data_IF_872741227953
#
_entry.id   IF_872741227953
#
_cell.length_a   1.000
_cell.length_b   1.000
_cell.length_c   1.000
_cell.angle_alpha   90.00
_cell.angle_beta   90.00
_cell.angle_gamma   90.00
#
_symmetry.space_group_name_H-M   'P 1'
#
loop_
_entity.id
_entity.type
_entity.pdbx_description
1 polymer ?
#
# COMPACT_ATOMS: atom_id res chain seq x y z
N UNK A 1 7.84 7.85 29.37
CA UNK A 1 7.04 7.83 27.81
C UNK A 1 7.37 7.09 26.85
N UNK A 2 8.89 6.12 26.84
CA UNK A 2 8.62 5.46 25.61
C UNK A 2 7.73 3.76 25.77
N UNK A 3 7.15 3.80 26.90
CA UNK A 3 6.86 2.57 27.75
C UNK A 3 5.25 2.52 26.38
N UNK A 4 4.76 3.52 26.19
CA UNK A 4 3.30 3.92 25.95
C UNK A 4 3.27 2.76 24.44
N UNK A 5 4.77 3.16 23.46
CA UNK A 5 4.51 2.82 22.05
C UNK A 5 4.78 1.85 21.84
N UNK A 6 5.61 1.24 22.81
CA UNK A 6 5.44 -0.33 22.56
C UNK A 6 4.62 -0.94 23.53
N UNK A 7 3.63 -0.42 24.30
CA UNK A 7 2.29 -1.28 24.30
C UNK A 7 1.44 -1.78 22.89
N UNK A 8 1.45 -0.31 22.16
CA UNK A 8 0.70 -0.48 21.20
C UNK A 8 1.34 -1.71 20.19
N UNK A 9 2.59 -1.66 19.58
CA UNK A 9 3.43 -2.72 18.84
C UNK A 9 3.41 -3.79 19.54
N UNK A 10 3.04 -4.04 21.08
CA UNK A 10 2.95 -5.40 21.51
C UNK A 10 1.40 -6.01 21.84
N UNK A 11 -0.02 -5.49 21.23
CA UNK A 11 -0.79 -5.30 21.82
C UNK A 11 -1.30 -5.77 20.66
N UNK A 12 -0.75 -4.99 19.33
CA UNK A 12 -1.00 -5.57 17.69
C UNK A 12 -0.05 -6.88 17.53
N UNK A 13 0.98 -7.39 18.37
CA UNK A 13 1.56 -8.64 17.73
C UNK A 13 0.97 -9.57 18.61
N UNK A 14 0.57 -9.33 20.00
CA UNK A 14 -0.38 -10.43 20.71
C UNK A 14 -1.41 -10.91 20.19
N UNK A 15 -2.31 -10.03 19.13
CA UNK A 15 -3.80 -10.43 18.60
C UNK A 15 -3.57 -11.54 17.58
N UNK A 16 -2.65 -11.48 16.79
CA UNK A 16 -2.15 -12.03 15.62
C UNK A 16 -2.03 -13.80 15.93
N UNK A 17 -1.98 -14.36 17.18
CA UNK A 17 -1.29 -15.65 17.03
C UNK A 17 -2.50 -16.71 16.82
N UNK A 18 -3.83 -16.71 16.26
CA UNK A 18 -4.89 -17.54 16.64
C UNK A 18 -5.63 -17.64 15.27
N UNK A 19 -5.50 -16.70 14.24
CA UNK A 19 -6.37 -17.18 12.81
C UNK A 19 -6.08 -17.91 11.94
N UNK A 20 -6.81 -19.00 11.14
CA UNK A 20 -6.39 -19.62 9.81
C UNK A 20 -6.70 -18.88 8.71
N UNK A 21 -6.17 -18.81 7.89
CA UNK A 21 -6.52 -18.17 6.62
C UNK A 21 -7.72 -18.71 5.63
N UNK A 22 -8.61 -17.26 5.41
CA UNK A 22 -8.92 -17.82 4.64
C UNK A 22 -9.37 -16.73 3.26
N UNK A 23 -9.53 -17.41 2.14
CA UNK A 23 -9.90 -16.67 0.80
C UNK A 23 -10.43 -14.95 0.80
N UNK A 24 -10.06 -14.49 0.54
CA UNK A 24 -9.77 -12.88 0.48
C UNK A 24 -10.12 -12.24 -1.11
N UNK A 25 -10.98 -11.24 -0.67
CA UNK A 25 -11.80 -10.77 -2.07
C UNK A 25 -11.36 -9.35 -1.81
N UNK A 26 -10.56 -8.00 -3.06
CA UNK A 26 -10.27 -7.19 -3.30
C UNK A 26 -11.17 -6.00 -2.67
N UNK A 27 -10.21 -5.19 -1.93
CA UNK A 27 -11.19 -4.22 -1.37
C UNK A 27 -10.83 -2.94 -2.29
N UNK A 28 -11.93 -1.79 -2.60
CA UNK A 28 -11.55 -0.48 -3.34
C UNK A 28 -12.21 0.26 -2.73
N UNK A 29 -11.43 1.39 -2.71
CA UNK A 29 -11.44 2.69 -1.61
C UNK A 29 -12.78 3.80 -1.93
N UNK A 30 -13.33 4.24 -1.31
CA UNK A 30 -13.94 5.75 -1.78
C UNK A 30 -13.32 6.41 -2.55
N UNK A 31 -13.57 7.56 -2.53
CA UNK A 31 -13.22 8.69 -3.28
C UNK A 31 -12.61 10.23 -2.28
N UNK A 32 -11.84 10.00 -1.40
CA UNK A 32 -11.67 11.20 -0.95
C UNK A 32 -10.29 11.71 -1.22
N UNK A 33 -10.58 13.21 -1.77
CA UNK A 33 -9.98 13.97 -2.68
C UNK A 33 -8.67 14.53 -1.75
N UNK A 34 -8.07 14.16 -0.78
CA UNK A 34 -6.68 14.51 0.02
C UNK A 34 -5.61 13.73 0.03
N UNK A 35 -4.09 13.55 -0.74
CA UNK A 35 -3.09 13.07 -0.60
C UNK A 35 -2.62 13.03 0.84
N UNK A 36 -2.29 11.50 1.16
CA UNK A 36 -1.45 11.43 2.43
C UNK A 36 -0.34 12.29 2.75
N UNK A 37 0.27 13.10 1.53
CA UNK A 37 1.67 13.58 1.98
C UNK A 37 0.55 15.22 2.66
N UNK A 38 -0.56 15.49 2.42
CA UNK A 38 -0.59 16.97 3.21
C UNK A 38 -1.63 16.87 4.09
N UNK A 39 -1.84 15.55 4.75
CA UNK A 39 -2.51 15.07 6.20
C UNK A 39 -2.22 15.92 7.30
N UNK A 40 -2.75 17.05 7.44
CA UNK A 40 -2.69 17.80 9.07
C UNK A 40 -2.92 16.70 9.98
N UNK A 41 -2.75 17.33 11.49
CA UNK A 41 -3.60 16.68 12.16
C UNK A 41 -4.63 17.00 12.55
N UNK A 42 -5.20 17.83 12.03
CA UNK A 42 -6.59 18.33 12.00
C UNK A 42 -7.33 17.16 10.90
N UNK A 43 -6.93 16.74 9.64
CA UNK A 43 -7.55 16.10 9.20
C UNK A 43 -7.02 14.68 9.34
N UNK A 44 -6.12 14.25 10.11
CA UNK A 44 -6.52 12.74 11.32
C UNK A 44 -7.54 13.09 12.05
N UNK A 45 -7.98 13.82 12.82
CA UNK A 45 -8.59 14.00 13.64
C UNK A 45 -10.06 13.81 13.64
N UNK A 46 -10.08 14.37 12.17
CA UNK A 46 -11.32 14.30 11.44
C UNK A 46 -11.87 13.05 11.01
N UNK A 47 -10.86 12.52 10.51
CA UNK A 47 -10.62 10.97 9.96
C UNK A 47 -11.16 9.45 11.22
N UNK A 48 -10.31 9.78 12.13
CA UNK A 48 -10.78 9.54 13.09
C UNK A 48 -12.48 9.81 13.80
N UNK A 49 -12.58 10.70 13.99
CA UNK A 49 -13.85 11.11 14.21
C UNK A 49 -14.78 10.30 13.05
N UNK A 50 -14.68 10.35 11.86
CA UNK A 50 -15.59 9.76 11.14
C UNK A 50 -15.29 8.50 10.73
N UNK A 51 -14.17 7.89 11.32
CA UNK A 51 -14.01 5.93 11.65
C UNK A 51 -15.27 5.95 12.51
N UNK A 52 -14.67 6.22 13.46
CA UNK A 52 -15.48 6.05 14.55
C UNK A 52 -17.29 6.01 14.20
N UNK A 53 -17.20 6.90 14.33
CA UNK A 53 -18.96 7.30 14.15
C UNK A 53 -20.27 7.17 12.87
N UNK A 54 -19.15 6.74 11.97
CA UNK A 54 -19.83 6.50 10.59
C UNK A 54 -19.58 5.04 10.44
N UNK A 55 -17.91 4.26 10.77
CA UNK A 55 -18.16 3.52 10.41
C UNK A 55 -17.87 2.39 11.32
N UNK A 56 -17.35 2.45 12.60
CA UNK A 56 -16.83 1.34 13.56
C UNK A 56 -18.15 1.30 14.57
N UNK A 57 -19.05 2.34 14.87
CA UNK A 57 -19.86 2.27 15.89
C UNK A 57 -21.10 1.46 15.33
N UNK A 58 -22.06 1.91 13.95
CA UNK A 58 -23.05 1.51 13.29
C UNK A 58 -22.93 -0.26 12.64
N UNK A 59 -22.05 -0.31 12.45
CA UNK A 59 -21.58 -1.50 11.98
C UNK A 59 -21.16 -3.09 13.16
N UNK A 60 -21.65 -2.23 14.44
CA UNK A 60 -21.05 -3.11 15.20
C UNK A 60 -19.68 -3.91 15.24
N UNK A 61 -18.60 -2.97 14.38
CA UNK A 61 -17.25 -3.11 14.39
C UNK A 61 -16.64 -3.25 15.85
N UNK A 62 -16.85 -2.66 16.44
CA UNK A 62 -16.83 -2.58 17.94
C UNK A 62 -16.48 -3.49 18.54
N UNK A 63 -17.62 -4.58 18.74
CA UNK A 63 -17.04 -5.94 19.05
C UNK A 63 -16.10 -7.00 18.72
N UNK A 64 -15.05 -6.50 17.23
CA UNK A 64 -14.19 -7.08 17.00
C UNK A 64 -13.36 -7.50 17.96
N UNK A 65 -12.55 -8.17 18.40
CA UNK A 65 -11.63 -9.10 19.52
C UNK A 65 -10.55 -7.84 19.10
N UNK A 66 -9.76 -7.53 18.56
CA UNK A 66 -8.62 -6.84 17.73
C UNK A 66 -8.93 -5.43 18.55
N UNK A 67 -10.35 -4.82 18.18
CA UNK A 67 -10.42 -3.71 18.60
C UNK A 67 -10.86 -3.68 20.32
N UNK A 68 -11.79 -4.59 21.05
CA UNK A 68 -11.75 -4.76 22.28
C UNK A 68 -10.32 -4.74 23.23
N UNK A 69 -9.61 -5.59 22.37
CA UNK A 69 -7.89 -5.40 22.69
C UNK A 69 -7.39 -4.11 23.01
N UNK A 70 -7.66 -2.63 22.13
CA UNK A 70 -7.06 -1.55 22.57
C UNK A 70 -8.07 -0.92 23.08
N UNK A 71 -9.24 -1.17 23.72
CA UNK A 71 -10.22 -0.18 24.72
C UNK A 71 -11.27 0.29 24.11
N UNK A 72 -11.35 -0.07 22.65
CA UNK A 72 -12.03 0.40 22.20
C UNK A 72 -13.72 0.34 22.23
N UNK A 73 -14.26 1.57 22.58
CA UNK A 73 -16.14 1.17 23.18
C UNK A 73 -16.65 2.45 21.91
N UNK A 74 -18.02 2.55 22.07
CA UNK A 74 -18.81 2.96 20.89
C UNK A 74 -18.62 4.74 21.14
N UNK A 75 -18.80 5.11 22.67
CA UNK A 75 -18.74 6.31 23.23
C UNK A 75 -17.13 6.92 23.42
N UNK A 76 -16.27 5.93 23.17
CA UNK A 76 -15.24 6.21 23.51
C UNK A 76 -13.78 6.21 22.28
N UNK A 77 -14.88 5.47 21.27
CA UNK A 77 -13.40 5.38 19.94
C UNK A 77 -12.37 6.42 19.67
N UNK A 78 -13.30 7.54 19.20
CA UNK A 78 -12.64 8.46 18.80
C UNK A 78 -11.35 8.98 19.79
N UNK A 79 -11.57 9.23 21.09
CA UNK A 79 -10.47 9.71 21.89
C UNK A 79 -9.57 8.07 22.35
N UNK A 80 -9.82 7.28 22.06
CA UNK A 80 -9.23 5.93 22.14
C UNK A 80 -8.28 6.25 20.78
N UNK A 81 -8.97 6.08 19.95
CA UNK A 81 -7.75 6.28 18.55
C UNK A 81 -7.11 7.39 18.49
N UNK A 82 -7.49 8.57 18.56
CA UNK A 82 -6.81 10.19 19.09
C UNK A 82 -5.54 9.51 19.89
N UNK A 83 -5.57 9.51 21.11
CA UNK A 83 -4.67 8.38 21.90
C UNK A 83 -3.55 7.56 21.70
N UNK A 84 -4.09 6.55 20.77
CA UNK A 84 -3.16 5.76 20.30
C UNK A 84 -2.34 6.37 19.01
N UNK A 85 -2.68 7.77 19.17
CA UNK A 85 -1.91 8.23 17.92
C UNK A 85 -0.44 8.10 17.94
N UNK A 86 0.43 7.90 17.59
CA UNK A 86 1.81 7.88 17.75
C UNK A 86 2.15 9.47 17.94
N UNK A 87 3.25 9.67 18.63
CA UNK A 87 3.74 11.25 18.78
C UNK A 87 5.20 10.73 18.15
N UNK A 88 5.61 9.77 17.50
CA UNK A 88 6.99 9.31 17.29
C UNK A 88 7.05 9.77 15.52
N UNK A 89 8.07 8.80 14.85
CA UNK A 89 8.52 8.97 13.93
C UNK A 89 7.26 9.27 12.42
N UNK A 90 7.95 9.08 10.93
CA UNK A 90 6.87 9.45 10.11
C UNK A 90 6.58 7.90 9.85
N UNK A 91 7.31 6.89 9.73
CA UNK A 91 6.82 5.67 9.97
C UNK A 91 5.42 5.32 10.37
N UNK A 92 5.84 5.65 11.93
CA UNK A 92 4.51 5.41 12.89
C UNK A 92 3.56 6.33 12.63
N UNK A 93 3.33 7.42 12.44
CA UNK A 93 2.36 8.10 11.71
C UNK A 93 1.78 7.53 10.33
N UNK A 94 2.75 6.79 9.84
CA UNK A 94 2.17 6.25 8.75
C UNK A 94 1.30 4.80 8.36
N UNK A 95 1.81 4.14 9.83
CA UNK A 95 1.18 2.97 10.47
C UNK A 95 0.21 2.99 11.15
N UNK A 96 -0.19 4.25 11.82
CA UNK A 96 -1.40 4.64 12.31
C UNK A 96 -2.37 4.71 11.03
N UNK A 97 -1.81 5.82 9.92
CA UNK A 97 -2.65 6.05 9.06
C UNK A 97 -3.79 4.80 8.34
N UNK A 98 -2.45 4.01 7.70
CA UNK A 98 -2.93 2.95 7.47
C UNK A 98 -4.13 2.02 8.19
N UNK A 99 -4.05 1.55 9.38
CA UNK A 99 -4.64 1.40 10.29
C UNK A 99 -6.30 1.85 10.32
N UNK A 100 -6.18 3.27 10.38
CA UNK A 100 -7.37 3.86 10.58
C UNK A 100 -8.13 3.72 9.20
N UNK A 101 -7.12 3.55 7.78
CA UNK A 101 -7.72 3.56 6.57
C UNK A 101 -8.11 2.06 5.90
N UNK A 102 -7.35 1.20 6.93
CA UNK A 102 -8.11 -0.68 7.12
C UNK A 102 -9.33 -0.54 7.61
N UNK A 103 -9.33 0.13 8.63
CA UNK A 103 -10.74 0.44 9.58
C UNK A 103 -12.03 0.85 8.86
N UNK A 104 -12.27 1.94 7.93
CA UNK A 104 -12.91 2.69 7.36
C UNK A 104 -13.74 1.59 6.04
N UNK A 105 -12.62 0.70 6.03
CA UNK A 105 -13.33 -0.14 4.72
C UNK A 105 -13.76 -1.67 5.02
N UNK A 106 -13.01 -2.02 6.18
CA UNK A 106 -13.06 -3.55 6.67
C UNK A 106 -14.44 -3.66 6.87
N UNK A 107 -15.40 -4.60 6.02
CA UNK A 107 -17.14 -4.84 6.64
C UNK A 107 -16.91 -5.95 7.28
N UNK A 108 -16.07 -6.70 8.15
CA UNK A 108 -16.05 -8.00 8.44
C UNK A 108 -15.13 -7.59 10.08
N UNK A 109 -15.02 -8.46 11.04
CA UNK A 109 -13.81 -8.62 11.93
C UNK A 109 -12.56 -9.30 11.64
N UNK A 110 -12.20 -10.13 10.47
CA UNK A 110 -11.28 -10.47 9.86
C UNK A 110 -10.27 -9.45 8.86
N UNK A 111 -11.54 -8.66 8.01
CA UNK A 111 -10.89 -7.46 7.77
C UNK A 111 -9.90 -6.38 8.66
N UNK A 112 -10.57 -6.19 9.56
CA UNK A 112 -10.41 -5.66 10.98
C UNK A 112 -8.82 -6.14 11.20
N UNK A 113 -8.79 -7.01 11.53
CA UNK A 113 -7.37 -7.99 12.03
C UNK A 113 -6.60 -7.66 11.24
N UNK A 114 -6.48 -8.02 9.69
CA UNK A 114 -5.61 -7.42 8.86
C UNK A 114 -5.31 -5.88 8.49
N UNK A 115 -6.07 -5.25 8.99
CA UNK A 115 -5.69 -3.99 8.70
C UNK A 115 -4.65 -3.43 10.11
N UNK A 116 -4.98 -4.55 11.33
CA UNK A 116 -3.85 -4.14 12.47
C UNK A 116 -2.82 -5.12 12.20
N UNK A 117 -2.67 -5.86 11.07
CA UNK A 117 -1.33 -7.01 10.93
C UNK A 117 -0.62 -6.25 9.92
N UNK A 118 -1.46 -5.68 9.15
CA UNK A 118 -0.33 -4.27 8.00
C UNK A 118 -0.06 -3.53 8.35
N UNK A 119 -0.97 -2.68 9.56
CA UNK A 119 0.10 -1.53 10.34
C UNK A 119 0.90 -2.08 11.24
N UNK A 120 0.85 -3.15 11.72
CA UNK A 120 1.80 -3.19 12.67
C UNK A 120 3.01 -3.25 11.82
N UNK A 121 2.77 -4.17 10.88
CA UNK A 121 3.89 -4.74 9.86
C UNK A 121 4.90 -3.48 9.60
N UNK A 122 4.30 -2.25 9.03
CA UNK A 122 4.74 -0.85 8.90
C UNK A 122 5.46 -0.33 10.20
N UNK A 123 4.84 -0.82 11.21
CA UNK A 123 4.98 -0.05 12.19
C UNK A 123 7.01 -0.20 12.94
N UNK A 124 6.56 -2.12 12.76
CA UNK A 124 7.93 -2.33 12.99
C UNK A 124 9.15 -2.20 12.18
N UNK A 125 8.67 -1.25 11.52
CA UNK A 125 9.45 -1.04 10.23
C UNK A 125 10.69 -2.41 9.21
N UNK A 126 10.13 -3.45 9.85
CA UNK A 126 10.20 -4.99 9.52
C UNK A 126 9.00 -5.60 8.95
N UNK A 127 8.67 -5.74 7.44
CA UNK A 127 9.41 -6.91 6.83
C UNK A 127 10.67 -6.40 5.66
N UNK A 128 11.63 -6.57 5.77
CA UNK A 128 12.28 -7.54 4.82
C UNK A 128 11.64 -7.88 4.12
N UNK A 129 10.88 -7.91 3.08
CA UNK A 129 10.19 -9.55 2.59
C UNK A 129 10.90 -10.37 2.16
N UNK A 130 10.67 -11.62 3.96
CA UNK A 130 11.31 -12.66 3.92
C UNK A 130 11.07 -14.01 3.22
N UNK A 131 10.42 -13.44 2.11
CA UNK A 131 10.07 -14.76 1.55
C UNK A 131 9.90 -14.18 -0.54
N UNK A 132 11.16 -13.49 -0.79
CA UNK A 132 11.68 -13.22 -1.86
C UNK A 132 12.02 -14.55 -2.67
N UNK A 133 11.66 -15.28 -2.97
CA UNK A 133 11.26 -16.86 -3.62
C UNK A 133 11.22 -16.44 -5.07
N UNK A 134 12.33 -16.30 -5.65
CA UNK A 134 12.80 -16.01 -7.20
C UNK A 134 12.07 -17.50 -7.97
N UNK A 135 11.11 -16.49 -8.68
CA UNK A 135 10.19 -17.85 -9.58
C UNK A 135 11.44 -18.10 -11.02
N UNK A 136 10.67 -19.12 -11.83
CA UNK A 136 11.67 -19.72 -12.43
C UNK A 136 11.68 -18.44 -13.79
N UNK A 137 10.56 -17.78 -14.03
CA UNK A 137 10.23 -16.55 -14.68
C UNK A 137 10.86 -15.02 -14.55
N UNK A 138 11.67 -15.36 -13.53
CA UNK A 138 12.97 -14.69 -13.12
C UNK A 138 12.41 -12.68 -11.58
N UNK A 139 10.56 -13.24 -11.90
CA UNK A 139 10.44 -12.35 -11.04
C UNK A 139 10.24 -13.08 -9.40
N UNK A 140 9.94 -12.36 -8.25
CA UNK A 140 9.80 -12.95 -7.36
C UNK A 140 8.15 -12.77 -6.55
N UNK A 141 7.95 -14.22 -5.86
CA UNK A 141 6.98 -14.07 -5.40
C UNK A 141 6.68 -13.60 -3.81
N UNK A 142 5.52 -12.38 -4.26
CA UNK A 142 5.17 -11.70 -2.80
C UNK A 142 4.25 -12.62 -2.45
N UNK A 143 3.76 -12.41 -0.90
CA UNK A 143 2.72 -12.89 -0.24
C UNK A 143 1.46 -11.77 -0.90
N UNK A 144 0.49 -12.69 -0.27
CA UNK A 144 -0.87 -11.87 -0.54
C UNK A 144 -0.59 -10.77 0.36
N UNK A 145 -0.50 -10.46 1.62
CA UNK A 145 0.00 -9.44 2.34
C UNK A 145 0.77 -7.82 1.74
N UNK A 146 2.06 -8.97 1.14
CA UNK A 146 3.35 -7.95 0.85
C UNK A 146 2.69 -7.53 -1.02
N UNK A 147 1.69 -8.23 -1.64
CA UNK A 147 0.87 -7.79 -2.85
C UNK A 147 -0.06 -5.81 -2.25
N UNK A 148 -0.59 -5.92 -1.11
CA UNK A 148 -1.40 -4.94 -0.49
C UNK A 148 -0.81 -3.92 -0.16
N UNK A 149 0.99 -3.96 0.31
CA UNK A 149 2.03 -3.03 0.50
C UNK A 149 2.87 -2.88 -0.35
N UNK A 150 2.40 -3.17 -1.80
CA UNK A 150 3.08 -2.52 -3.34
C UNK A 150 3.78 -1.21 -2.72
N UNK A 151 4.88 -0.50 -3.57
CA UNK A 151 4.86 0.95 -3.97
C UNK A 151 4.04 1.07 -4.65
N UNK A 152 3.12 1.94 -5.00
CA UNK A 152 2.76 2.68 -5.92
C UNK A 152 1.50 2.16 -6.27
N UNK A 153 0.74 0.91 -5.24
CA UNK A 153 -0.29 0.94 -5.45
C UNK A 153 -1.84 1.68 -5.19
N UNK A 154 -1.71 2.78 -4.29
CA UNK A 154 -2.05 3.62 -3.91
C UNK A 154 -2.29 5.06 -4.68
N UNK A 155 -1.39 4.86 -5.43
CA UNK A 155 -0.97 6.09 -6.51
C UNK A 155 -2.33 6.48 -7.20
N UNK A 156 -2.79 7.55 -7.32
CA UNK A 156 -3.96 8.27 -8.54
C UNK A 156 -3.12 9.55 -8.82
N UNK A 157 -2.07 10.29 -8.60
CA UNK A 157 -2.00 10.76 -9.27
C UNK A 157 0.01 11.09 -9.54
N UNK A 158 0.03 11.36 -10.61
CA UNK A 158 1.72 11.56 -10.98
C UNK A 158 2.70 12.23 -9.97
N UNK A 159 1.69 13.02 -9.45
CA UNK A 159 2.42 14.21 -8.16
C UNK A 159 2.51 13.34 -7.03
N UNK A 160 1.74 12.47 -6.76
CA UNK A 160 1.93 11.50 -5.48
C UNK A 160 3.12 10.55 -5.68
N UNK A 161 3.84 10.34 -6.92
CA UNK A 161 4.50 9.29 -7.10
C UNK A 161 6.06 9.70 -6.96
N UNK A 162 6.53 9.17 -6.01
CA UNK A 162 7.80 9.19 -4.92
C UNK A 162 8.81 8.18 -5.41
N UNK A 163 9.25 7.82 -7.12
CA UNK A 163 9.88 6.65 -7.40
C UNK A 163 11.16 6.79 -7.86
N UNK A 164 12.58 6.08 -7.18
CA UNK A 164 13.67 6.62 -7.49
C UNK A 164 14.00 4.87 -8.14
N UNK A 165 15.05 4.79 -8.88
CA UNK A 165 15.97 3.49 -9.41
C UNK A 165 16.49 2.11 -8.38
N UNK A 166 16.37 3.12 -6.92
CA UNK A 166 16.48 2.41 -5.14
C UNK A 166 15.15 2.12 -5.13
N UNK A 167 14.40 3.12 -5.37
CA UNK A 167 12.58 2.87 -4.52
C UNK A 167 11.62 3.01 -5.71
N UNK A 168 11.87 2.01 -6.52
CA UNK A 168 10.77 1.78 -7.82
C UNK A 168 9.38 1.58 -7.23
N UNK A 169 8.58 2.00 -8.43
CA UNK A 169 6.91 1.69 -8.19
C UNK A 169 6.62 0.08 -8.57
N UNK A 170 6.47 -0.79 -7.49
CA UNK A 170 6.35 -2.16 -7.71
C UNK A 170 5.06 -2.82 -8.45
N UNK A 171 4.68 -3.43 -9.45
CA UNK A 171 4.27 -4.41 -10.19
C UNK A 171 4.59 -5.81 -10.59
N UNK A 172 3.66 -6.30 -11.50
CA UNK A 172 4.07 -7.90 -11.90
C UNK A 172 3.56 -7.46 -13.44
N UNK A 173 5.15 -7.70 -13.63
CA UNK A 173 4.94 -8.12 -15.98
C UNK A 173 4.81 -6.58 -16.44
N UNK A 174 4.94 -6.85 -17.06
CA UNK A 174 5.30 -5.45 -18.27
C UNK A 174 3.33 -4.78 -18.65
N UNK A 175 2.39 -5.52 -18.28
CA UNK A 175 1.40 -5.30 -18.60
C UNK A 175 1.02 -4.30 -17.15
N UNK A 176 1.67 -4.86 -16.10
CA UNK A 176 1.18 -4.21 -14.54
C UNK A 176 2.04 -3.01 -14.61
N UNK A 177 3.34 -2.41 -15.62
CA UNK A 177 3.30 -1.49 -15.41
C UNK A 177 2.90 -0.52 -16.20
N UNK A 178 2.20 -0.85 -17.29
CA UNK A 178 1.49 0.40 -18.51
C UNK A 178 0.00 0.11 -17.78
N UNK A 179 -0.29 -0.64 -17.12
CA UNK A 179 -1.54 -0.40 -16.05
C UNK A 179 -1.70 0.77 -15.13
N UNK A 180 -0.33 0.29 -14.84
CA UNK A 180 -0.25 1.63 -13.57
C UNK A 180 0.07 3.11 -14.29
N UNK A 181 0.60 3.40 -15.29
CA UNK A 181 0.62 4.14 -15.93
C UNK A 181 -0.38 4.84 -16.84
N UNK A 182 -1.48 4.06 -16.99
CA UNK A 182 -2.70 4.62 -17.44
C UNK A 182 -4.05 4.56 -17.11
N UNK A 183 -3.24 4.59 -15.64
CA UNK A 183 -4.26 4.20 -14.43
C UNK A 183 -4.35 5.69 -13.72
N UNK A 184 -2.97 6.60 -13.63
CA UNK A 184 -2.65 7.47 -12.86
C UNK A 184 -2.97 8.88 -13.77
N UNK A 185 -3.24 9.79 -13.50
CA UNK A 185 -3.92 11.35 -13.63
C UNK A 185 -3.00 12.06 -13.87
N UNK A 186 -2.84 13.13 -14.55
CA UNK A 186 -2.13 14.56 -13.88
C UNK A 186 -2.77 15.24 -12.80
N UNK A 187 -1.77 16.74 -12.33
CA UNK A 187 -2.88 17.36 -11.37
C UNK A 187 -3.92 17.75 -12.03
N UNK A 188 -4.11 18.26 -12.93
CA UNK A 188 -5.23 18.84 -13.84
C UNK A 188 -6.21 17.62 -13.97
N UNK A 189 -6.19 16.58 -13.66
CA UNK A 189 -6.78 15.42 -14.15
C UNK A 189 -7.07 14.98 -15.05
N UNK A 190 -6.17 15.77 -16.03
CA UNK A 190 -6.04 14.64 -17.39
C UNK A 190 -5.31 13.67 -17.30
N UNK A 191 -4.96 12.39 -18.50
CA UNK A 191 -4.88 11.22 -18.84
C UNK A 191 -3.53 11.57 -19.70
N UNK A 192 -2.09 10.84 -19.57
CA UNK A 192 -1.11 11.20 -20.69
C UNK A 192 -1.56 10.20 -22.31
N UNK A 193 -2.41 8.86 -21.47
CA UNK A 193 -2.36 8.15 -22.04
C UNK A 193 -3.63 7.04 -21.59
N UNK A 194 -4.89 7.69 -21.54
CA UNK A 194 -6.07 7.14 -21.30
C UNK A 194 -6.72 5.51 -21.82
N UNK A 195 -6.46 5.39 -23.02
CA UNK A 195 -6.20 3.87 -23.47
C UNK A 195 -4.76 3.41 -24.40
N UNK A 196 -3.89 4.22 -24.62
CA UNK A 196 -2.94 4.08 -25.04
C UNK A 196 -1.67 3.22 -24.38
N UNK A 197 -2.06 2.13 -24.69
CA UNK A 197 -1.14 0.89 -23.85
C UNK A 197 -0.28 1.13 -25.02
N UNK A 198 0.22 1.02 -25.98
CA UNK A 198 1.18 1.13 -26.76
C UNK A 198 2.16 1.94 -26.85
N UNK A 199 1.20 3.68 -26.83
CA UNK A 199 1.98 4.78 -26.38
C UNK A 199 2.79 5.08 -24.76
N UNK A 200 1.75 4.33 -23.94
CA UNK A 200 2.42 4.22 -22.48
C UNK A 200 3.51 3.84 -22.22
N UNK A 201 3.54 1.87 -22.87
CA UNK A 201 4.44 1.68 -23.13
C UNK A 201 6.07 2.19 -24.16
N UNK A 202 5.52 3.00 -24.59
CA UNK A 202 6.75 3.34 -25.72
C UNK A 202 7.43 4.71 -25.38
N UNK A 203 6.72 4.92 -24.15
CA UNK A 203 7.29 6.41 -23.45
C UNK A 203 8.57 5.66 -22.23
N UNK A 204 9.21 4.83 -22.22
CA UNK A 204 9.99 4.26 -21.44
C UNK A 204 11.11 4.61 -22.61
N UNK A 205 12.01 5.39 -21.60
CA UNK A 205 13.38 5.45 -21.98
C UNK A 205 14.68 5.03 -21.82
N UNK A 206 14.54 4.15 -20.58
CA UNK A 206 15.66 3.38 -20.14
C UNK A 206 15.34 2.05 -19.54
N UNK A 207 15.91 1.44 -19.35
CA UNK A 207 16.06 0.17 -17.91
C UNK A 207 17.47 0.54 -17.42
N UNK A 208 17.40 1.07 -15.57
CA UNK A 208 18.41 1.15 -14.61
C UNK A 208 18.49 -0.37 -14.02
N UNK A 209 19.52 -0.58 -13.88
CA UNK A 209 20.27 -1.29 -12.71
C UNK A 209 20.08 -0.63 -11.16
N UNK A 210 18.71 -1.05 -10.65
CA UNK A 210 18.53 -0.60 -9.27
C UNK A 210 18.29 -2.05 -8.05
N UNK A 211 17.88 -1.37 -7.15
CA UNK A 211 17.63 -2.19 -5.90
C UNK A 211 16.20 -2.72 -6.13
N UNK A 212 15.91 -4.00 -5.95
CA UNK A 212 14.55 -4.44 -5.92
C UNK A 212 14.34 -4.31 -4.14
N UNK A 213 13.38 -4.28 -3.92
CA UNK A 213 12.86 -4.84 -2.57
C UNK A 213 13.15 -6.12 -2.11
N UNK A 214 13.34 -7.21 -3.03
CA UNK A 214 13.68 -8.38 -2.90
C UNK A 214 15.56 -8.37 -2.61
N UNK A 215 15.49 -7.31 -2.23
CA UNK A 215 17.60 -7.21 -1.90
C UNK A 215 18.43 -8.24 -2.62
N UNK A 216 17.98 -8.28 -3.97
CA UNK A 216 19.14 -8.04 -4.99
C UNK A 216 19.55 -6.95 -5.23
N UNK A 217 20.55 -6.82 -4.49
CA UNK A 217 21.69 -5.31 -4.24
C UNK A 217 22.39 -4.45 -5.46
N UNK A 218 22.26 -5.76 -6.29
CA UNK A 218 22.44 -5.49 -7.79
C UNK A 218 21.48 -6.60 -8.67
N UNK A 219 20.86 -5.73 -9.84
CA UNK A 219 20.77 -6.63 -11.05
C UNK A 219 19.25 -6.82 -11.63
N UNK A 220 18.56 -6.03 -11.24
CA UNK A 220 17.13 -6.00 -11.81
C UNK A 220 16.82 -4.93 -12.52
N UNK A 221 16.95 -4.87 -14.08
CA UNK A 221 16.50 -3.84 -14.59
C UNK A 221 14.87 -2.92 -14.31
N UNK A 222 14.92 -1.56 -13.58
CA UNK A 222 14.15 -0.76 -12.86
C UNK A 222 14.03 0.42 -14.60
N UNK A 223 12.47 0.13 -15.21
CA UNK A 223 12.44 1.05 -15.96
C UNK A 223 11.84 2.64 -15.47
N UNK A 224 12.95 3.25 -16.34
CA UNK A 224 12.23 4.24 -16.45
C UNK A 224 11.56 5.14 -17.31
N UNK A 225 10.39 5.73 -17.31
CA UNK A 225 9.50 6.05 -17.99
C UNK A 225 9.32 7.99 -17.77
N UNK A 226 9.32 9.01 -18.77
CA UNK A 226 8.89 10.35 -18.87
C UNK A 226 7.70 10.36 -18.98
N UNK A 227 6.62 10.89 -18.28
CA UNK A 227 5.48 11.14 -18.24
C UNK A 227 5.18 12.45 -18.35
N UNK A 228 4.57 12.86 -19.87
CA UNK A 228 4.44 14.23 -19.83
C UNK A 228 2.89 14.41 -19.43
N UNK A 229 2.64 15.95 -18.46
CA UNK A 229 1.51 16.16 -18.01
C UNK A 229 1.57 17.72 -18.13
N UNK A 230 0.28 18.48 -18.33
CA UNK A 230 0.36 20.19 -18.16
C UNK A 230 0.99 20.63 -17.41
N UNK A 231 1.54 20.12 -16.19
CA UNK A 231 2.04 20.90 -15.00
C UNK A 231 3.75 20.62 -15.15
N UNK A 232 4.19 19.57 -15.60
CA UNK A 232 5.41 19.10 -15.89
C UNK A 232 5.66 17.66 -16.32
N UNK A 233 6.87 17.31 -16.97
CA UNK A 233 6.74 16.09 -17.10
C UNK A 233 7.34 15.35 -15.46
N UNK A 234 7.03 13.94 -15.38
CA UNK A 234 7.39 13.12 -14.43
C UNK A 234 8.48 12.14 -14.61
N UNK A 235 9.07 11.59 -13.82
CA UNK A 235 9.92 10.67 -14.13
C UNK A 235 9.82 9.51 -12.68
N UNK A 236 8.84 8.21 -13.76
CA UNK A 236 8.97 7.65 -13.12
C UNK A 236 9.62 6.14 -12.99
N UNK A 237 10.19 5.21 -12.47
CA UNK A 237 11.13 4.27 -11.98
C UNK A 237 9.91 2.69 -11.54
N UNK A 238 10.00 2.00 -12.09
CA UNK A 238 9.26 0.86 -12.04
C UNK A 238 9.82 -0.41 -12.10
N UNK A 239 9.68 -1.05 -11.18
CA UNK A 239 10.26 -2.64 -10.97
C UNK A 239 8.84 -3.69 -11.65
N UNK A 240 8.58 -4.44 -12.30
CA UNK A 240 8.33 -5.25 -12.87
C UNK A 240 8.12 -7.34 -12.40
N UNK A 241 9.09 -6.62 -11.59
CA UNK A 241 9.60 -8.52 -11.22
C UNK A 241 8.76 -8.37 -9.65
N UNK A 242 8.05 -7.74 -9.43
CA UNK A 242 7.06 -8.45 -8.08
C UNK A 242 5.89 -8.75 -7.96
N UNK A 243 5.26 -10.35 -7.96
CA UNK A 243 4.66 -10.66 -8.79
C UNK A 243 3.76 -11.35 -7.55
N UNK A 244 2.51 -11.28 -6.89
CA UNK A 244 1.55 -11.87 -6.06
C UNK A 244 0.91 -13.56 -6.66
N UNK A 245 0.14 -13.98 -5.66
CA UNK A 245 -0.44 -15.29 -5.91
C UNK A 245 -1.14 -14.67 -7.05
N UNK A 246 -1.01 -15.79 -8.02
CA UNK A 246 -1.98 -15.98 -9.65
C UNK A 246 -1.52 -14.76 -10.37
N UNK A 247 -0.74 -13.79 -10.23
CA UNK A 247 0.38 -12.73 -11.65
C UNK A 247 1.34 -13.29 -12.11
N UNK A 248 1.49 -13.60 -13.30
CA UNK A 248 2.03 -13.85 -13.85
C UNK A 248 3.28 -12.47 -14.67
N UNK A 249 4.53 -12.93 -14.82
CA UNK A 249 5.28 -11.58 -15.43
C UNK A 249 4.73 -11.31 -16.64
N UNK A 250 4.54 -12.46 -17.67
CA UNK A 250 4.42 -12.43 -18.84
C UNK A 250 3.06 -12.72 -19.01
N UNK A 251 2.14 -11.92 -18.56
CA UNK A 251 0.42 -12.64 -19.08
C UNK A 251 0.43 -11.36 -20.26
N UNK A 252 -0.43 -11.93 -21.11
CA UNK A 252 -0.54 -11.60 -22.40
C UNK A 252 0.86 -10.92 -23.39
N UNK A 253 1.87 -11.57 -22.97
CA UNK A 253 2.81 -11.46 -23.75
C UNK A 253 3.32 -13.02 -24.07
N UNK A 254 3.76 -13.56 -25.53
CA UNK A 254 4.97 -14.53 -25.76
C UNK A 254 6.29 -14.38 -25.20
N UNK A 255 6.45 -15.71 -24.11
CA UNK A 255 7.64 -15.83 -23.49
C UNK A 255 8.63 -15.73 -24.65
N UNK A 256 9.73 -14.87 -24.26
CA UNK A 256 11.15 -14.99 -24.84
C UNK A 256 11.74 -16.02 -25.14
N UNK A 257 11.20 -16.69 -26.22
CA UNK A 257 12.24 -18.08 -26.91
C UNK A 257 11.42 -18.95 -26.71
N UNK A 258 9.73 -18.73 -27.54
CA UNK A 258 8.46 -19.84 -27.81
C UNK A 258 8.03 -19.56 -28.75
#
# INVERSE_FOLDING_TARGET
MVARAFTIIAAISAACASSRPGAWKPVTYPKSERTIEHWTLADEDEFVRRTCENVIAPTGKLRCDSLKKFGLSSNKCGETLSALRPAGSDRERNAFRLVLAGLSLADSCDEVDAAFRIAASAARGDRAITNCKKRPDGSYDLSSEDVLLRRGLGDRVFGDTISTVDSPIQVCGLMGEVKYLTRLTCADGSRPWPKDLDKAHAARQAAETGTSRCGELFGKPVDRYKVPCPEKTYEVFIDMYECGPGEELWDGVRKPGG
#
